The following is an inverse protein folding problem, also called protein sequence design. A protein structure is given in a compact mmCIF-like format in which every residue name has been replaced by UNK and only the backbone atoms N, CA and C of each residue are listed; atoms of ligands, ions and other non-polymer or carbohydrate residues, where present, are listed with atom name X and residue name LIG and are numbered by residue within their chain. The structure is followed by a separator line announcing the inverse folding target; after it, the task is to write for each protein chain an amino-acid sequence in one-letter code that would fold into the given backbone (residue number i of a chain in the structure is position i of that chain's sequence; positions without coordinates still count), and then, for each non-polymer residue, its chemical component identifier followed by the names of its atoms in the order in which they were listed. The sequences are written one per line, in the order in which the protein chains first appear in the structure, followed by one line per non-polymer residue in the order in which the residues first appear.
data_IF_388913393830
#
_entry.id   IF_388913393830
#
_cell.length_a   1.000
_cell.length_b   1.000
_cell.length_c   1.000
_cell.angle_alpha   90.00
_cell.angle_beta   90.00
_cell.angle_gamma   90.00
#
_symmetry.space_group_name_H-M   'P 1'
#
loop_
_entity.id
_entity.type
_entity.pdbx_description
1 polymer ?
#
# COMPACT_ATOMS: atom_id res chain seq x y z
N UNK A 1 -19.15 -7.03 3.47
CA UNK A 1 -18.22 -6.40 3.11
C UNK A 1 -17.18 -6.25 4.83
N UNK A 2 -15.85 -6.23 4.67
CA UNK A 2 -15.10 -6.20 6.48
C UNK A 2 -14.55 -5.11 5.87
N UNK A 3 -14.56 -4.60 6.49
CA UNK A 3 -13.27 -3.44 7.08
C UNK A 3 -11.90 -3.61 6.74
N UNK A 4 -11.27 -2.91 6.48
CA UNK A 4 -9.45 -3.19 6.55
C UNK A 4 -8.50 -1.84 6.49
N UNK A 5 -7.65 -2.26 7.10
CA UNK A 5 -6.28 -0.95 7.08
C UNK A 5 -5.50 -1.72 6.62
N UNK A 6 -4.64 -1.03 5.26
CA UNK A 6 -3.70 -1.79 4.55
C UNK A 6 -2.36 -0.39 5.31
N UNK A 7 -1.28 -0.49 5.39
CA UNK A 7 -0.01 0.29 5.35
C UNK A 7 0.90 -0.39 4.10
N UNK A 8 1.19 0.47 3.31
CA UNK A 8 2.50 -0.32 2.37
C UNK A 8 3.60 0.66 2.25
N UNK A 9 4.67 0.28 1.90
CA UNK A 9 5.72 0.93 1.55
C UNK A 9 6.11 0.95 0.40
N UNK A 10 6.53 2.43 -0.49
CA UNK A 10 6.87 2.74 -1.90
C UNK A 10 8.21 2.82 -1.95
N UNK A 11 8.79 2.28 -2.96
CA UNK A 11 10.79 2.61 -2.82
C UNK A 11 10.84 3.96 -2.95
N UNK A 12 11.89 4.67 -2.46
CA UNK A 12 12.64 6.06 -2.51
C UNK A 12 12.73 6.32 -3.59
N UNK A 13 11.93 7.52 -4.43
CA UNK A 13 12.46 8.07 -5.77
C UNK A 13 11.94 9.82 -5.61
N UNK A 14 11.77 10.14 -6.97
CA UNK A 14 11.52 11.33 -6.88
C UNK A 14 9.81 11.76 -6.42
N UNK A 15 9.72 12.76 -6.02
CA UNK A 15 8.32 12.75 -5.77
C UNK A 15 7.78 12.88 -6.69
N UNK A 16 7.61 13.26 -8.05
CA UNK A 16 6.61 13.02 -9.18
C UNK A 16 6.54 11.35 -9.33
N UNK A 17 7.70 10.97 -9.58
CA UNK A 17 7.92 9.59 -10.28
C UNK A 17 7.08 8.95 -8.66
N UNK A 18 6.99 9.13 -7.32
CA UNK A 18 5.91 8.56 -6.70
C UNK A 18 4.56 8.85 -6.57
N UNK A 19 4.27 9.94 -6.76
CA UNK A 19 2.93 9.83 -7.20
C UNK A 19 2.33 9.47 -8.07
N UNK A 20 3.06 9.40 -9.18
CA UNK A 20 3.07 8.41 -10.19
C UNK A 20 2.82 6.93 -10.13
N UNK A 21 3.47 6.29 -8.92
CA UNK A 21 3.42 5.07 -8.50
C UNK A 21 2.48 4.74 -7.75
N UNK A 22 2.14 5.80 -7.09
CA UNK A 22 0.71 5.71 -5.90
C UNK A 22 -0.15 5.59 -6.45
N UNK A 23 -0.60 6.18 -7.57
CA UNK A 23 -1.76 6.49 -8.76
C UNK A 23 -1.67 5.36 -9.00
N UNK A 24 -0.78 4.56 -9.74
CA UNK A 24 -1.29 3.43 -10.51
C UNK A 24 -1.39 2.42 -9.54
N UNK A 25 -0.69 2.36 -8.55
CA UNK A 25 -1.30 1.04 -7.19
C UNK A 25 -2.61 1.63 -7.28
N UNK A 26 -3.29 2.23 -6.72
CA UNK A 26 -4.38 3.00 -6.21
C UNK A 26 -5.66 2.11 -7.53
N UNK A 27 -5.14 2.71 -8.48
CA UNK A 27 -5.91 2.34 -9.98
C UNK A 27 -6.27 0.99 -9.63
N UNK A 28 -5.09 0.28 -9.46
CA UNK A 28 -5.24 -1.45 -9.58
C UNK A 28 -5.91 -2.04 -8.19
N UNK A 29 -5.83 -1.66 -7.14
CA UNK A 29 -6.18 -1.89 -5.96
C UNK A 29 -7.97 -1.36 -5.90
N UNK A 30 -8.10 -0.23 -6.75
CA UNK A 30 -9.62 0.23 -6.54
C UNK A 30 -10.38 -0.93 -7.36
N UNK A 31 -10.40 -1.69 -7.98
CA UNK A 31 -10.97 -2.61 -9.03
C UNK A 31 -11.66 -3.74 -8.60
N UNK A 32 -11.10 -4.27 -7.03
CA UNK A 32 -11.29 -5.31 -6.26
C UNK A 32 -12.07 -4.68 -4.67
N UNK A 33 -11.48 -3.51 -4.39
CA UNK A 33 -11.64 -2.93 -2.84
C UNK A 33 -11.88 -1.40 -2.96
N UNK A 34 -13.33 -1.10 -2.00
CA UNK A 34 -13.51 0.15 -2.18
C UNK A 34 -12.82 1.03 -0.89
N UNK A 35 -12.24 1.90 -1.69
CA UNK A 35 -10.95 2.37 -0.28
C UNK A 35 -12.28 3.90 0.09
N UNK A 36 -12.01 3.95 1.55
CA UNK A 36 -12.25 5.05 2.29
C UNK A 36 -11.76 6.23 2.57
N UNK A 37 -10.43 5.80 2.86
CA UNK A 37 -9.47 6.80 3.47
C UNK A 37 -8.17 6.81 2.71
N UNK A 38 -7.58 7.40 2.09
CA UNK A 38 -5.90 7.12 2.07
C UNK A 38 -5.14 7.78 2.71
N UNK A 39 -4.37 8.10 3.48
CA UNK A 39 -3.33 8.84 4.47
C UNK A 39 -1.99 8.56 3.51
N UNK A 40 -1.29 9.71 3.06
CA UNK A 40 0.35 9.65 2.65
C UNK A 40 0.87 10.44 4.08
N UNK A 41 1.17 9.32 4.49
CA UNK A 41 2.82 9.55 5.61
C UNK A 41 3.97 10.33 5.20
N UNK A 42 4.06 10.03 4.50
CA UNK A 42 5.22 10.71 3.35
C UNK A 42 6.40 10.01 3.86
N UNK A 43 7.64 10.57 3.19
CA UNK A 43 8.82 9.69 3.23
C UNK A 43 9.69 9.11 4.78
N UNK A 44 9.89 8.18 5.04
CA UNK A 44 10.71 7.71 6.19
C UNK A 44 11.84 7.33 6.65
N UNK A 45 12.58 7.11 7.00
CA UNK A 45 13.96 6.37 7.57
C UNK A 45 13.54 5.05 7.77
N UNK A 46 13.80 3.95 7.06
CA UNK A 46 13.29 2.56 8.00
C UNK A 46 14.68 2.40 8.82
N UNK A 47 14.35 1.21 9.88
CA UNK A 47 14.68 0.72 10.75
C UNK A 47 16.21 -0.13 10.39
N UNK A 48 15.66 -0.76 8.95
CA UNK A 48 17.10 -1.55 8.47
C UNK A 48 16.62 -1.18 6.78
N UNK A 49 18.25 -1.67 6.03
CA UNK A 49 17.14 -1.47 4.40
C UNK A 49 16.78 -2.90 3.98
N UNK A 50 15.71 -2.06 3.23
CA UNK A 50 14.55 -3.00 2.28
C UNK A 50 15.29 -3.18 1.33
N UNK A 51 15.31 -3.80 0.39
CA UNK A 51 15.79 -3.83 -1.25
C UNK A 51 16.92 -2.53 -1.45
N UNK A 52 17.86 -2.62 -0.80
CA UNK A 52 18.69 -1.74 -1.06
C UNK A 52 18.24 -0.23 -0.67
N UNK A 53 16.80 0.44 0.07
CA UNK A 53 16.44 1.51 0.22
C UNK A 53 16.27 1.49 1.63
N UNK A 54 16.92 2.73 2.00
CA UNK A 54 17.06 3.18 4.04
C UNK A 54 15.77 3.88 4.18
N UNK A 55 15.06 4.30 3.10
CA UNK A 55 13.61 5.08 3.26
C UNK A 55 12.66 4.48 2.24
N UNK A 56 11.48 5.00 2.57
CA UNK A 56 10.73 4.49 2.21
C UNK A 56 9.13 5.49 2.31
N UNK A 57 8.62 5.62 1.74
CA UNK A 57 7.35 6.20 1.38
C UNK A 57 6.20 5.61 1.71
N UNK A 58 5.05 5.68 3.07
CA UNK A 58 4.82 4.95 4.17
C UNK A 58 3.05 6.09 3.48
N UNK A 59 2.54 4.67 3.22
CA UNK A 59 0.60 5.02 2.81
C UNK A 59 -0.21 3.90 3.74
N UNK A 60 -1.37 4.64 4.06
CA UNK A 60 -2.39 3.83 4.86
C UNK A 60 -3.21 4.08 4.20
N UNK A 61 -3.98 2.80 3.88
CA UNK A 61 -5.38 2.91 3.54
C UNK A 61 -6.43 2.27 4.16
N UNK A 62 -7.05 3.08 4.30
CA UNK A 62 -8.66 2.37 4.99
C UNK A 62 -9.85 2.06 4.05
N UNK A 63 -10.00 0.60 3.83
CA UNK A 63 -11.22 0.57 2.68
C UNK A 63 -12.13 -1.44 3.10
N UNK A 64 -12.63 -1.40 2.32
CA UNK A 64 -13.56 -2.11 2.49
C UNK A 64 -13.51 -3.39 1.11
N UNK A 65 -13.76 -4.68 1.53
CA UNK A 65 -13.66 -5.63 1.04
C UNK A 65 -14.45 -6.96 1.34
N UNK A 66 -14.20 -8.00 0.08
CA UNK A 66 -15.09 -9.09 0.77
C UNK A 66 -13.74 -9.55 1.18
N UNK A 67 -13.63 -10.97 2.06
CA UNK A 67 -12.43 -11.30 2.74
C UNK A 67 -11.84 -12.31 1.70
N UNK A 68 -12.42 -13.00 0.83
CA UNK A 68 -12.11 -13.58 -0.62
C UNK A 68 -11.21 -12.64 -1.70
N UNK A 69 -11.33 -11.41 -1.79
CA UNK A 69 -10.63 -10.31 -2.09
C UNK A 69 -9.64 -10.01 -1.57
N UNK A 70 -9.17 -10.62 -0.18
CA UNK A 70 -8.08 -10.04 0.01
C UNK A 70 -6.63 -10.75 -0.42
N UNK A 71 -6.75 -11.95 -0.75
CA UNK A 71 -5.20 -12.84 -1.74
C UNK A 71 -5.22 -12.33 -2.60
N UNK A 72 -6.47 -11.85 -3.54
CA UNK A 72 -5.97 -11.04 -5.05
C UNK A 72 -5.36 -9.64 -4.34
N UNK A 73 -5.37 -9.01 -3.27
CA UNK A 73 -4.89 -7.25 -3.04
C UNK A 73 -3.58 -7.71 -2.60
N UNK A 74 -3.07 -9.20 -2.10
CA UNK A 74 -1.63 -9.28 -1.64
C UNK A 74 -1.08 -9.55 -2.79
N UNK A 75 -1.64 -10.03 -3.56
CA UNK A 75 -0.85 -10.95 -5.01
C UNK A 75 -0.29 -9.49 -5.90
N UNK A 76 -1.24 -8.71 -5.44
CA UNK A 76 -1.33 -6.99 -6.43
C UNK A 76 0.12 -6.52 -5.86
N UNK A 77 -0.05 -6.65 -4.73
CA UNK A 77 1.54 -6.10 -3.63
C UNK A 77 2.33 -6.63 -4.12
N UNK A 78 2.54 -8.10 -4.22
CA UNK A 78 3.58 -8.49 -4.31
C UNK A 78 4.49 -8.75 -5.13
N UNK A 79 3.59 -8.22 -6.78
CA UNK A 79 4.04 -8.22 -7.82
C UNK A 79 4.31 -7.09 -8.22
N UNK A 80 4.09 -6.06 -7.62
CA UNK A 80 4.65 -4.52 -7.89
C UNK A 80 6.09 -4.28 -7.12
N UNK A 81 6.89 -4.04 -8.29
CA UNK A 81 8.07 -4.41 -7.58
C UNK A 81 8.56 -2.72 -6.73
N UNK A 82 7.59 -1.56 -6.65
CA UNK A 82 7.67 -0.46 -6.37
C UNK A 82 7.07 -0.65 -4.27
N UNK A 83 6.63 -1.67 -4.92
CA UNK A 83 6.09 -2.01 -3.36
C UNK A 83 7.17 -2.82 -2.51
N UNK A 84 7.40 -2.29 -1.52
CA UNK A 84 8.68 -2.67 -0.87
C UNK A 84 7.69 -3.93 0.00
N UNK A 85 7.50 -3.39 1.13
CA UNK A 85 6.59 -4.18 2.11
C UNK A 85 5.04 -3.90 2.19
N UNK A 86 4.00 -4.63 2.98
CA UNK A 86 3.13 -4.00 2.92
C UNK A 86 2.27 -5.26 4.08
N UNK A 87 1.34 -4.67 5.03
CA UNK A 87 0.62 -5.12 5.93
C UNK A 87 -0.73 -4.51 5.76
N UNK A 88 -1.54 -6.04 5.88
CA UNK A 88 -3.46 -5.99 5.47
C UNK A 88 -3.44 -6.26 6.86
N UNK A 89 -4.49 -5.36 7.72
CA UNK A 89 -5.34 -6.01 8.97
C UNK A 89 -6.36 -5.77 8.61
N UNK A 90 -7.69 -6.82 9.28
CA UNK A 90 -8.88 -6.62 9.49
C UNK A 90 -9.31 -5.76 11.01
N UNK A 91 -10.50 -4.81 10.19
CA UNK A 91 -10.63 -3.81 11.78
C UNK A 91 -11.79 -4.76 12.33
N UNK A 92 -11.78 -4.87 13.63
CA UNK A 92 -12.58 -5.48 14.25
C UNK A 92 -13.50 -4.37 15.18
N UNK A 93 -14.62 -4.51 14.99
CA UNK A 93 -15.10 -3.32 15.66
C UNK A 93 -15.72 -3.80 17.35
#
# INVERSE_FOLDING_TARGET
MNEYESVFLIKNCKEDEYKKMLEDILNKIKKIVTIDIIEEIGLRKLAYEIKKNKQAYYIIIKFKAKSEDIAELERIYRIIDDVLKFIIVKIDE
#
